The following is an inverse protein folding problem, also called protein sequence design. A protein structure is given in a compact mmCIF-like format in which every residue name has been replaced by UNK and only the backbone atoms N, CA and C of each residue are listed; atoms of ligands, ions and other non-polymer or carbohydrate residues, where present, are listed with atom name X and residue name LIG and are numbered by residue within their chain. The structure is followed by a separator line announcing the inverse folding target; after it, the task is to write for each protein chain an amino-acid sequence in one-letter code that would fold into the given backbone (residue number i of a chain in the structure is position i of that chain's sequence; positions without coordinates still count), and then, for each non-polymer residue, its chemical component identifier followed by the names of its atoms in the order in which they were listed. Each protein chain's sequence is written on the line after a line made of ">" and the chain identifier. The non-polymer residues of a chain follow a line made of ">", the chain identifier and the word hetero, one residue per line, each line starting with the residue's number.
data_IF_104732316165
#
_entry.id   IF_104732316165
#
_cell.length_a   1.000
_cell.length_b   1.000
_cell.length_c   1.000
_cell.angle_alpha   90.00
_cell.angle_beta   90.00
_cell.angle_gamma   90.00
#
_symmetry.space_group_name_H-M   'P 1'
#
loop_
_entity.id
_entity.type
_entity.pdbx_description
1 polymer ?
#
# COMPACT_ATOMS: atom_id res chain seq x y z
N UNK A 1 0.83 14.04 11.66
CA UNK A 1 -0.10 13.44 11.02
C UNK A 1 0.58 12.70 9.82
N UNK A 2 -0.17 11.18 9.21
CA UNK A 2 -0.19 10.78 8.03
C UNK A 2 -0.54 11.57 6.86
N UNK A 3 -1.75 12.16 6.92
CA UNK A 3 -2.22 12.77 6.17
C UNK A 3 -1.20 14.27 5.88
N UNK A 4 -0.76 15.17 6.50
CA UNK A 4 0.26 16.51 6.78
C UNK A 4 1.23 15.91 5.83
N UNK A 5 1.63 14.65 5.93
CA UNK A 5 3.19 14.32 5.16
C UNK A 5 2.80 14.00 3.70
N UNK A 6 1.61 13.94 3.43
CA UNK A 6 0.81 13.26 2.22
C UNK A 6 0.80 15.15 1.46
N UNK A 7 -0.06 15.57 2.26
CA UNK A 7 0.16 17.41 1.91
C UNK A 7 0.81 18.06 1.19
N UNK A 8 2.13 17.66 2.14
CA UNK A 8 3.16 18.00 2.14
C UNK A 8 4.30 17.90 1.02
N UNK A 9 3.95 16.91 0.64
CA UNK A 9 4.50 16.04 -0.79
C UNK A 9 3.87 16.53 -1.83
N UNK A 10 2.74 16.57 -1.99
CA UNK A 10 1.74 16.87 -3.37
C UNK A 10 2.37 18.95 -3.39
N UNK A 11 2.20 19.42 -2.36
CA UNK A 11 2.75 20.80 -2.19
C UNK A 11 4.14 20.91 -2.99
N UNK A 12 4.92 20.20 -2.39
CA UNK A 12 6.40 20.04 -3.13
C UNK A 12 6.76 20.08 -4.34
N UNK A 13 5.99 18.82 -4.87
CA UNK A 13 5.88 18.34 -6.32
C UNK A 13 4.78 18.85 -7.21
N UNK A 14 4.12 19.53 -6.53
CA UNK A 14 3.04 20.09 -7.34
C UNK A 14 2.34 18.90 -8.59
N UNK A 15 2.12 17.65 -7.62
CA UNK A 15 1.40 16.87 -8.47
C UNK A 15 0.71 15.93 -6.89
N UNK A 16 -0.64 16.23 -7.35
CA UNK A 16 -1.30 15.09 -6.68
C UNK A 16 -1.53 13.51 -6.83
N UNK A 17 -0.93 12.89 -7.47
CA UNK A 17 -1.01 11.76 -8.38
C UNK A 17 -0.64 10.74 -7.65
N UNK A 18 -1.24 9.98 -7.49
CA UNK A 18 -0.87 8.21 -6.97
C UNK A 18 -0.80 7.28 -7.60
N UNK A 19 0.69 6.55 -7.95
CA UNK A 19 0.23 5.63 -9.22
C UNK A 19 -0.14 4.48 -8.21
N UNK A 20 -1.02 3.50 -8.84
CA UNK A 20 -0.87 2.04 -8.25
C UNK A 20 0.30 0.87 -9.20
N UNK A 21 0.71 0.32 -8.00
CA UNK A 21 1.19 -1.11 -8.37
C UNK A 21 0.61 -2.15 -8.71
N UNK A 22 -0.41 -2.28 -9.49
CA UNK A 22 -1.64 -3.59 -9.59
C UNK A 22 -1.36 -4.30 -11.00
N UNK A 23 -0.73 -5.07 -11.59
CA UNK A 23 -0.53 -5.20 -12.90
C UNK A 23 -0.49 -6.75 -12.85
N UNK A 24 -1.22 -7.44 -13.56
CA UNK A 24 -1.67 -9.06 -14.21
C UNK A 24 0.10 -9.36 -14.55
N UNK A 25 0.31 -10.52 -14.03
CA UNK A 25 1.92 -10.93 -14.31
C UNK A 25 1.91 -11.61 -15.81
N UNK A 26 0.99 -11.60 -16.46
CA UNK A 26 1.04 -11.81 -17.66
C UNK A 26 1.18 -10.13 -18.87
N UNK A 27 1.29 -9.45 -17.99
CA UNK A 27 1.42 -8.34 -18.87
C UNK A 27 2.56 -7.26 -18.24
N UNK A 28 3.82 -8.35 -17.75
CA UNK A 28 4.86 -7.40 -17.30
C UNK A 28 5.52 -7.83 -18.56
N UNK A 29 6.26 -6.76 -18.91
CA UNK A 29 7.08 -6.38 -19.82
C UNK A 29 7.96 -7.74 -19.98
N UNK A 30 8.53 -8.10 -21.44
CA UNK A 30 9.38 -9.07 -21.30
C UNK A 30 10.72 -9.51 -20.72
N UNK A 31 11.45 -7.96 -20.36
CA UNK A 31 12.58 -7.96 -19.51
C UNK A 31 12.66 -8.74 -18.59
N UNK A 32 11.00 -8.69 -17.57
CA UNK A 32 11.54 -8.77 -16.56
C UNK A 32 10.93 -10.81 -16.33
N UNK A 33 11.56 -11.68 -15.47
CA UNK A 33 10.85 -12.80 -15.37
C UNK A 33 9.45 -12.37 -14.91
N UNK A 34 8.35 -13.74 -15.61
CA UNK A 34 7.19 -13.49 -15.38
C UNK A 34 7.08 -14.90 -13.73
N UNK A 35 7.51 -13.91 -13.19
CA UNK A 35 7.45 -14.86 -11.46
C UNK A 35 7.38 -13.48 -10.34
N UNK A 36 7.23 -14.01 -9.39
CA UNK A 36 7.60 -12.93 -8.03
C UNK A 36 8.50 -12.09 -8.36
N UNK A 37 9.79 -12.78 -8.22
CA UNK A 37 11.29 -11.53 -8.20
C UNK A 37 11.03 -10.80 -9.81
N UNK A 38 10.68 -10.84 -10.95
CA UNK A 38 10.77 -10.25 -11.69
C UNK A 38 9.44 -8.72 -11.50
N UNK A 39 8.32 -9.43 -10.85
CA UNK A 39 7.31 -8.62 -10.61
C UNK A 39 8.23 -7.42 -9.50
N UNK A 40 8.50 -7.96 -8.31
CA UNK A 40 9.28 -7.01 -7.57
C UNK A 40 10.23 -6.42 -8.13
N UNK A 41 11.05 -6.64 -8.58
CA UNK A 41 12.16 -5.82 -10.12
C UNK A 41 11.23 -5.05 -10.83
N UNK A 42 10.27 -5.27 -11.73
CA UNK A 42 9.41 -4.27 -11.83
C UNK A 42 8.96 -3.02 -11.13
N UNK A 43 8.34 -3.32 -9.91
CA UNK A 43 7.84 -2.38 -9.61
C UNK A 43 8.65 -1.71 -8.99
N UNK A 44 10.04 -1.78 -8.74
CA UNK A 44 11.23 -0.83 -7.73
C UNK A 44 11.65 -0.15 -9.20
N UNK A 45 11.76 -1.12 -10.19
CA UNK A 45 11.93 -0.03 -11.30
C UNK A 45 11.35 1.41 -11.66
N UNK A 46 9.84 0.65 -11.63
CA UNK A 46 9.13 1.90 -11.87
C UNK A 46 9.26 3.01 -10.74
N UNK A 47 9.28 2.29 -9.32
CA UNK A 47 9.32 3.69 -8.43
C UNK A 47 10.65 4.21 -8.61
N UNK A 48 11.97 3.49 -9.26
CA UNK A 48 12.83 4.45 -9.66
C UNK A 48 12.39 5.44 -10.05
N UNK A 49 12.22 4.97 -11.64
CA UNK A 49 11.61 5.77 -12.38
C UNK A 49 10.45 7.37 -12.58
N UNK A 50 9.98 7.18 -11.27
CA UNK A 50 8.97 7.66 -10.71
C UNK A 50 9.58 8.75 -9.81
N UNK A 51 10.14 8.68 -9.22
CA UNK A 51 10.90 9.32 -8.12
C UNK A 51 10.74 10.77 -8.67
N UNK A 52 10.04 11.42 -6.97
CA UNK A 52 10.18 12.94 -7.62
C UNK A 52 9.30 13.69 -8.62
N UNK A 53 8.51 12.64 -8.84
CA UNK A 53 6.95 12.85 -9.53
C UNK A 53 6.18 12.71 -9.31
N UNK A 54 5.73 11.85 -8.93
CA UNK A 54 4.67 11.48 -7.87
C UNK A 54 5.18 11.48 -6.48
N UNK A 55 3.94 12.12 -5.65
CA UNK A 55 3.99 11.67 -4.21
C UNK A 55 3.67 10.64 -3.31
N UNK A 56 2.88 10.07 -4.19
CA UNK A 56 2.39 8.98 -3.30
C UNK A 56 2.44 7.65 -4.36
N UNK A 57 2.81 6.52 -3.53
CA UNK A 57 2.57 5.03 -4.55
C UNK A 57 1.02 4.44 -3.76
N UNK A 58 0.08 3.77 -4.53
CA UNK A 58 -0.31 2.15 -3.90
C UNK A 58 0.28 0.81 -4.16
N UNK A 59 -0.14 0.17 -3.31
CA UNK A 59 0.47 -1.07 -3.88
C UNK A 59 -0.70 -2.19 -3.45
N UNK A 60 -0.92 -2.93 -4.33
CA UNK A 60 -1.40 -3.99 -4.10
C UNK A 60 -1.45 -5.35 -3.12
N UNK A 61 -1.71 -5.46 -2.05
CA UNK A 61 -1.60 -7.08 -1.25
C UNK A 61 -1.66 -7.91 -1.99
N UNK A 62 -3.26 -8.35 -2.68
CA UNK A 62 -3.41 -9.62 -3.20
C UNK A 62 -2.79 -9.78 -4.64
N UNK A 63 -1.95 -8.63 -5.35
CA UNK A 63 -1.21 -8.87 -6.41
C UNK A 63 0.21 -9.60 -6.11
N UNK A 64 0.26 -9.52 -4.89
CA UNK A 64 1.83 -10.19 -4.53
C UNK A 64 1.49 -11.45 -3.74
N UNK A 65 0.19 -11.25 -3.17
CA UNK A 65 -0.27 -12.72 -1.91
C UNK A 65 -0.55 -13.64 -3.48
N UNK A 66 -0.96 -13.26 -4.67
CA UNK A 66 -0.66 -14.40 -5.63
C UNK A 66 0.31 -14.92 -5.68
N UNK A 67 1.22 -14.68 -5.82
CA UNK A 67 2.82 -15.32 -6.09
C UNK A 67 3.26 -15.47 -4.80
N UNK A 68 2.56 -15.89 -3.83
CA UNK A 68 2.58 -16.70 -2.48
C UNK A 68 3.64 -16.26 -1.71
N UNK A 69 4.53 -17.37 -1.25
CA UNK A 69 5.60 -16.42 -0.12
C UNK A 69 6.45 -15.44 -0.17
N UNK A 70 7.23 -16.26 -1.64
CA UNK A 70 8.37 -14.80 -2.50
C UNK A 70 7.40 -13.44 -2.81
N UNK A 71 6.07 -13.21 -3.08
CA UNK A 71 5.52 -12.74 -3.22
C UNK A 71 5.61 -11.31 -1.99
N UNK A 72 5.21 -11.85 -0.79
CA UNK A 72 4.80 -11.31 -0.14
C UNK A 72 6.59 -10.94 0.37
N UNK A 73 7.01 -11.76 0.35
CA UNK A 73 8.66 -11.10 0.38
C UNK A 73 9.13 -9.80 -0.87
N UNK A 74 9.22 -9.96 -1.71
CA UNK A 74 8.83 -8.99 -2.75
C UNK A 74 8.01 -7.90 -2.50
N UNK A 75 6.60 -7.83 -2.01
CA UNK A 75 5.92 -6.82 -1.34
C UNK A 75 6.61 -6.04 -0.09
N UNK A 76 7.28 -6.80 0.73
CA UNK A 76 7.66 -5.75 1.70
C UNK A 76 9.27 -5.40 1.29
N UNK A 77 10.41 -5.57 0.16
CA UNK A 77 11.17 -5.09 -0.11
C UNK A 77 10.57 -3.99 -0.68
N UNK A 78 9.48 -4.07 -1.75
CA UNK A 78 8.62 -3.11 -2.55
C UNK A 78 8.86 -1.98 -1.65
N UNK A 79 7.92 -2.48 -0.90
CA UNK A 79 7.57 -1.37 0.19
C UNK A 79 8.96 -0.30 1.27
N UNK A 80 9.76 -0.94 1.49
CA UNK A 80 10.95 -0.65 2.13
C UNK A 80 11.60 0.30 1.17
N UNK A 81 11.81 0.05 -0.48
CA UNK A 81 12.22 1.12 -1.31
C UNK A 81 11.58 2.26 -1.37
N UNK A 82 10.16 2.01 -1.48
CA UNK A 82 9.64 3.20 -1.65
C UNK A 82 9.54 4.31 -0.65
N UNK A 83 9.88 3.05 1.09
CA UNK A 83 9.56 4.52 2.53
C UNK A 83 11.11 4.97 1.99
N UNK A 84 12.18 4.60 1.62
CA UNK A 84 13.78 5.14 1.60
C UNK A 84 13.90 6.04 -0.04
N UNK A 85 12.99 6.02 -0.98
CA UNK A 85 12.76 6.68 -2.03
C UNK A 85 11.77 7.87 -1.45
N UNK A 86 11.14 7.71 -0.17
CA UNK A 86 10.53 9.02 0.29
C UNK A 86 8.68 8.92 -0.17
N UNK A 87 8.27 7.94 -1.05
CA UNK A 87 7.17 7.99 -1.21
C UNK A 87 6.03 8.05 -0.03
N UNK A 88 4.77 8.47 -0.23
CA UNK A 88 3.77 8.04 0.89
C UNK A 88 3.37 7.00 0.19
N UNK A 89 3.01 6.13 1.05
CA UNK A 89 2.92 4.51 0.74
C UNK A 89 1.55 3.73 0.91
N UNK A 90 0.81 3.59 0.34
CA UNK A 90 -0.66 3.24 0.80
C UNK A 90 -0.64 1.51 0.33
N UNK A 91 -1.04 0.68 1.04
CA UNK A 91 -1.54 -0.57 1.21
C UNK A 91 -3.43 -0.82 0.98
N UNK A 92 -3.00 -1.47 -0.33
CA UNK A 92 -4.72 -2.24 -0.68
C UNK A 92 -4.65 -3.47 -0.45
N UNK A 93 -5.59 -3.54 0.67
CA UNK A 93 -5.38 -4.85 1.10
C UNK A 93 -7.06 -5.19 1.90
N UNK A 94 -7.99 -5.08 0.92
CA UNK A 94 -9.76 -4.93 1.35
C UNK A 94 -10.08 -6.53 1.80
N UNK A 95 -9.13 -7.42 1.13
CA UNK A 95 -9.25 -8.81 1.18
C UNK A 95 -8.70 -9.37 2.51
N UNK A 96 -8.00 -8.64 3.16
CA UNK A 96 -7.52 -9.16 4.87
C UNK A 96 -8.55 -8.46 5.94
N UNK A 97 -10.00 -8.12 5.49
CA UNK A 97 -10.66 -7.00 6.34
C UNK A 97 -11.83 -8.22 6.34
N UNK A 98 -11.87 -9.11 7.72
CA UNK A 98 -13.12 -9.44 8.41
C UNK A 98 -13.12 -8.65 9.83
N UNK A 99 -14.83 -9.13 11.07
CA UNK A 99 -14.63 -8.72 11.86
C UNK A 99 -13.10 -9.01 12.93
N UNK A 100 -13.11 -10.69 12.34
CA UNK A 100 -12.39 -11.13 13.40
C UNK A 100 -10.96 -10.92 13.07
N UNK A 101 -10.77 -10.59 11.80
CA UNK A 101 -9.04 -10.09 10.99
C UNK A 101 -8.64 -9.36 11.02
N UNK A 102 -9.65 -8.02 11.27
CA UNK A 102 -9.23 -6.52 11.65
C UNK A 102 -8.52 -6.38 12.56
N UNK A 103 -8.04 -6.71 13.91
CA UNK A 103 -7.10 -6.58 14.63
C UNK A 103 -5.88 -7.47 14.36
N UNK A 104 -5.62 -8.41 14.23
CA UNK A 104 -4.56 -8.93 13.87
C UNK A 104 -4.04 -7.92 12.11
N UNK A 105 -5.05 -7.86 11.71
CA UNK A 105 -4.23 -6.88 10.65
C UNK A 105 -3.85 -5.80 10.94
N UNK A 106 -4.27 -4.76 11.86
CA UNK A 106 -3.95 -3.82 12.17
C UNK A 106 -3.06 -4.02 12.90
N UNK A 107 -2.28 -4.76 14.12
CA UNK A 107 -1.17 -5.06 14.22
C UNK A 107 -0.28 -5.32 13.05
N UNK A 108 -0.41 -6.37 12.25
CA UNK A 108 0.85 -6.75 10.96
C UNK A 108 1.26 -5.57 10.62
N UNK A 109 0.27 -4.37 10.37
CA UNK A 109 0.77 -3.28 9.91
C UNK A 109 1.13 -2.26 10.55
N UNK A 110 0.45 -1.82 11.14
CA UNK A 110 0.44 -0.71 11.94
C UNK A 110 1.04 -0.58 13.32
N UNK A 111 1.41 -1.83 14.01
CA UNK A 111 2.14 -2.24 15.29
C UNK A 111 3.62 -2.21 15.30
N UNK A 112 4.74 -1.26 16.10
CA UNK A 112 6.13 -1.56 16.01
C UNK A 112 6.73 -1.71 14.35
N UNK A 113 7.57 -2.35 14.55
CA UNK A 113 8.22 -2.59 13.43
C UNK A 113 7.48 -3.72 12.40
N UNK A 114 7.12 -2.99 11.53
CA UNK A 114 6.43 -4.13 10.43
C UNK A 114 7.40 -4.43 9.41
N UNK A 115 7.25 -5.99 8.84
CA UNK A 115 7.78 -6.08 7.22
C UNK A 115 7.36 -5.25 6.07
N UNK A 116 6.22 -4.81 6.77
CA UNK A 116 5.40 -3.90 5.46
C UNK A 116 4.72 -2.21 5.70
N UNK A 117 5.74 -1.74 5.98
CA UNK A 117 5.73 0.02 6.39
C UNK A 117 4.82 0.68 5.38
N UNK A 118 3.75 1.00 6.00
CA UNK A 118 2.78 1.92 5.01
C UNK A 118 2.51 2.98 5.77
N UNK A 119 1.96 3.82 4.80
CA UNK A 119 1.58 4.94 5.74
C UNK A 119 -0.60 5.17 5.70
N UNK A 120 -0.62 4.46 4.92
CA UNK A 120 -2.58 4.14 5.13
C UNK A 120 -2.24 2.54 4.55
N UNK A 121 -3.84 2.28 4.82
CA UNK A 121 -4.12 1.05 4.18
C UNK A 121 -6.30 1.99 3.83
N UNK A 122 -5.92 0.35 2.90
CA UNK A 122 -7.29 0.62 1.73
C UNK A 122 -8.28 -0.26 2.36
N UNK A 123 -9.11 0.11 3.23
CA UNK A 123 -10.29 -0.66 3.82
C UNK A 123 -11.61 -0.49 3.40
N UNK A 124 -12.46 -1.29 3.76
CA UNK A 124 -13.86 -1.32 2.82
C UNK A 124 -14.80 -0.91 3.85
N UNK A 125 -15.63 0.10 3.92
CA UNK A 125 -16.69 0.40 4.34
C UNK A 125 -17.74 -0.43 4.91
N UNK A 126 -18.03 -1.37 3.62
CA UNK A 126 -18.94 -1.98 3.48
C UNK A 126 -19.61 -2.71 5.07
N UNK A 127 -18.26 -3.16 5.65
CA UNK A 127 -18.54 -4.26 6.62
C UNK A 127 -18.86 -3.77 8.13
N UNK A 128 -19.31 -1.91 7.99
CA UNK A 128 -19.26 -1.51 9.22
C UNK A 128 -18.05 -0.59 9.93
N UNK A 129 -18.39 -0.30 11.45
CA UNK A 129 -17.34 0.36 11.83
C UNK A 129 -16.27 -0.51 12.81
N UNK A 130 -16.87 -1.63 12.91
CA UNK A 130 -16.00 -2.63 13.63
C UNK A 130 -14.82 -3.42 13.05
N UNK A 131 -14.95 -2.92 11.73
CA UNK A 131 -13.42 -3.38 10.69
C UNK A 131 -12.73 -2.17 11.01
N UNK A 132 -13.59 -1.21 11.15
CA UNK A 132 -12.63 0.28 11.04
C UNK A 132 -11.55 0.40 13.02
N UNK A 133 -12.26 0.06 13.35
CA UNK A 133 -11.77 0.60 15.01
C UNK A 133 -10.32 -0.01 15.28
N UNK A 134 -10.37 -1.41 15.18
CA UNK A 134 -9.11 -1.79 15.36
C UNK A 134 -7.73 -1.04 14.70
N UNK A 135 -7.93 -0.28 13.69
CA UNK A 135 -6.89 0.56 12.72
C UNK A 135 -7.04 2.08 13.74
N UNK A 136 -7.39 2.62 14.02
CA UNK A 136 -7.96 3.67 14.63
C UNK A 136 -6.22 4.07 15.89
N UNK A 137 -6.10 2.90 16.94
CA UNK A 137 -5.09 3.41 18.42
C UNK A 137 -3.66 3.18 17.08
N UNK A 138 -3.54 2.47 16.44
CA UNK A 138 -2.33 2.17 15.91
C UNK A 138 -1.81 3.05 15.11
N UNK A 139 -2.78 4.00 13.91
CA UNK A 139 -2.27 4.85 12.59
C UNK A 139 -1.71 6.58 13.58
N UNK A 140 -0.52 6.80 12.84
CA UNK A 140 0.10 7.86 13.12
C UNK A 140 -1.18 9.04 12.91
N UNK A 141 -2.11 9.88 14.16
CA UNK A 141 -2.94 10.70 14.35
C UNK A 141 -4.19 10.27 14.05
N UNK A 142 -4.77 8.88 14.33
CA UNK A 142 -5.59 8.52 14.89
C UNK A 142 -6.66 7.93 13.27
N UNK A 143 -7.74 9.06 13.26
CA UNK A 143 -8.89 8.79 12.38
C UNK A 143 -8.37 9.02 11.18
N UNK A 144 -7.78 9.66 10.99
CA UNK A 144 -6.82 10.47 9.92
C UNK A 144 -6.15 9.78 8.61
N UNK A 145 -5.44 8.56 8.81
CA UNK A 145 -4.65 7.67 8.33
C UNK A 145 -5.67 6.57 7.27
N UNK A 146 -6.75 6.85 7.64
CA UNK A 146 -7.61 5.40 7.09
C UNK A 146 -7.94 6.42 5.33
N UNK A 147 -7.96 5.66 4.45
CA UNK A 147 -8.34 5.91 2.87
C UNK A 147 -9.66 4.89 3.22
N UNK A 148 -10.19 5.22 2.72
CA UNK A 148 -11.91 4.33 2.51
C UNK A 148 -12.08 4.51 1.46
N UNK A 149 -11.68 2.98 0.58
CA UNK A 149 -12.36 2.78 -0.86
C UNK A 149 -13.84 3.17 -0.69
N UNK A 150 -14.25 4.18 -1.85
CA UNK A 150 -15.05 4.47 -2.49
C UNK A 150 -15.95 3.44 -2.79
N UNK A 151 -17.38 2.63 -2.10
CA UNK A 151 -18.59 2.24 -2.89
C UNK A 151 -18.84 3.10 -4.04
N UNK A 152 -18.44 2.49 -5.38
CA UNK A 152 -19.07 2.60 -6.69
C UNK A 152 -20.85 2.65 -6.50
N UNK A 153 -21.68 3.70 -5.89
CA UNK A 153 -22.85 3.82 -6.28
C UNK A 153 -23.45 2.99 -7.33
N UNK A 154 -24.22 2.12 -8.27
CA UNK A 154 -24.28 1.66 -9.44
C UNK A 154 -26.04 2.73 -9.03
#
# INVERSE_FOLDING_TARGET
>A
MSIDILQEKIRKLKNPSMVELMLPLTDLPPRYAHDAKGYGEFCRDLLGGLKGIVPAVRLSFGAFALLGGEGLQELAQTLNTARNMGYYRVLDAPELLSPTAAQITAEAFFDGETDYPCNGLVVSGYLGSDIIKPFLPGLPGGEEGLVRGSAHRK
#
